data_IF_530768811369
#
_entry.id   IF_530768811369
#
_cell.length_a   1.000
_cell.length_b   1.000
_cell.length_c   1.000
_cell.angle_alpha   90.00
_cell.angle_beta   90.00
_cell.angle_gamma   90.00
#
_symmetry.space_group_name_H-M   'P 1'
#
loop_
_entity.id
_entity.type
_entity.pdbx_description
1 polymer ?
#
# COMPACT_ATOMS: atom_id res chain seq x y z
N UNK A 1 -13.53 -4.26 -1.75
CA UNK A 1 -12.92 -5.52 -2.34
C UNK A 1 -11.80 -5.77 -2.08
N UNK A 2 -11.52 -7.00 -0.95
CA UNK A 2 -10.08 -6.97 -0.50
C UNK A 2 -9.01 -6.73 -1.58
N UNK A 3 -7.65 -6.18 -1.45
CA UNK A 3 -6.65 -6.21 -1.73
C UNK A 3 -5.66 -7.03 -1.44
N UNK A 4 -5.27 -8.42 -2.08
CA UNK A 4 -4.60 -9.28 -1.60
C UNK A 4 -3.12 -9.70 -2.50
N UNK A 5 -2.03 -9.77 -1.78
CA UNK A 5 -0.81 -10.41 -2.64
C UNK A 5 -1.25 -11.42 -3.42
N UNK A 6 -0.09 -11.69 -4.99
CA UNK A 6 -0.40 -13.09 -5.16
C UNK A 6 0.00 -14.26 -4.11
N UNK A 7 0.48 -14.34 -3.32
CA UNK A 7 0.79 -15.09 -2.33
C UNK A 7 -0.40 -15.20 -1.31
N UNK A 8 -1.45 -14.28 -1.41
CA UNK A 8 -2.72 -14.27 -0.58
C UNK A 8 -2.88 -13.62 0.62
N UNK A 9 -1.71 -12.98 0.90
CA UNK A 9 -1.91 -12.17 1.99
C UNK A 9 -2.79 -11.15 2.10
N UNK A 10 -3.57 -10.67 2.98
CA UNK A 10 -4.16 -9.49 2.59
C UNK A 10 -3.28 -7.93 2.36
N UNK A 11 -3.23 -7.43 1.63
CA UNK A 11 -2.56 -5.90 1.63
C UNK A 11 -2.80 -4.96 2.55
N UNK A 12 -1.87 -4.38 3.66
CA UNK A 12 -1.66 -3.55 4.45
C UNK A 12 -1.39 -2.20 4.69
N UNK A 13 -1.79 -1.23 5.62
CA UNK A 13 -0.68 -0.05 5.30
C UNK A 13 0.17 -0.83 6.20
N UNK A 14 1.90 -0.18 5.88
CA UNK A 14 2.80 -0.71 6.81
C UNK A 14 3.58 -2.00 6.55
N UNK A 15 2.91 -2.94 5.33
CA UNK A 15 3.35 -3.90 4.82
C UNK A 15 5.07 -3.96 4.23
N UNK A 16 5.82 -4.57 4.34
CA UNK A 16 6.89 -4.27 3.53
C UNK A 16 7.38 -5.22 2.42
N UNK A 17 7.33 -4.41 1.25
CA UNK A 17 7.47 -5.46 -0.05
C UNK A 17 8.42 -5.30 -0.83
N UNK A 18 8.61 -6.23 -1.93
CA UNK A 18 9.78 -6.09 -2.93
C UNK A 18 8.30 -5.71 -4.52
N UNK A 19 8.86 -4.74 -5.01
CA UNK A 19 8.13 -4.38 -6.45
C UNK A 19 9.25 -4.28 -7.21
N UNK A 20 9.27 -5.41 -8.07
CA UNK A 20 10.13 -5.02 -9.30
C UNK A 20 11.44 -4.85 -8.94
N UNK A 21 11.64 -5.80 -7.76
CA UNK A 21 13.11 -6.42 -7.06
C UNK A 21 13.47 -4.83 -6.64
N UNK A 22 12.72 -4.23 -6.09
CA UNK A 22 13.14 -2.58 -5.05
C UNK A 22 12.24 -3.12 -3.91
N UNK A 23 12.80 -3.20 -2.75
CA UNK A 23 12.17 -2.34 -1.67
C UNK A 23 11.58 -1.47 -1.24
N UNK A 24 10.43 -2.03 -0.89
CA UNK A 24 9.11 -0.60 -0.60
C UNK A 24 8.29 -0.91 0.76
N UNK A 25 7.62 -0.18 1.12
CA UNK A 25 6.68 -0.08 1.99
C UNK A 25 5.06 0.33 1.81
N UNK A 26 4.04 -0.14 2.09
CA UNK A 26 2.68 0.13 1.40
C UNK A 26 2.59 0.95 2.26
N UNK A 27 2.10 2.75 2.11
CA UNK A 27 1.51 4.01 2.34
C UNK A 27 0.43 3.81 2.92
N UNK A 28 -0.57 3.26 2.09
CA UNK A 28 -1.80 3.80 2.34
C UNK A 28 -2.69 2.60 1.30
N UNK A 29 -3.85 2.33 1.98
CA UNK A 29 -4.42 1.08 1.34
C UNK A 29 -6.43 1.65 0.70
N UNK A 30 -6.50 2.09 -0.23
CA UNK A 30 -7.51 2.64 -0.48
C UNK A 30 -8.47 2.20 0.33
N UNK A 31 -8.79 0.69 -0.15
CA UNK A 31 -9.90 -0.40 -0.14
C UNK A 31 -10.33 -0.73 1.13
N UNK A 32 -8.99 -0.44 2.01
CA UNK A 32 -9.74 -0.78 3.59
C UNK A 32 -9.37 0.64 4.06
N UNK A 33 -9.29 1.79 4.11
CA UNK A 33 -9.47 2.68 4.75
C UNK A 33 -8.52 2.73 5.75
N UNK A 34 -7.19 3.05 5.33
CA UNK A 34 -5.82 2.67 5.83
C UNK A 34 -5.11 3.62 5.84
N UNK A 35 -4.82 4.54 6.37
CA UNK A 35 -3.94 5.89 6.13
C UNK A 35 -3.25 6.48 7.25
N UNK A 36 -2.04 6.72 6.89
CA UNK A 36 -1.18 7.36 7.32
C UNK A 36 -2.01 8.33 8.49
N UNK A 37 -1.21 8.51 9.85
CA UNK A 37 -2.24 9.70 10.75
C UNK A 37 -1.71 10.77 10.14
N UNK A 38 -0.78 11.20 9.85
CA UNK A 38 -0.44 12.65 8.81
C UNK A 38 -1.08 13.08 7.55
N UNK A 39 -1.67 11.93 7.47
CA UNK A 39 -2.39 12.35 5.89
C UNK A 39 -3.79 12.99 6.51
N UNK A 40 -4.35 14.53 5.62
CA UNK A 40 -5.08 15.07 6.24
C UNK A 40 -6.25 14.21 5.28
N UNK A 41 -7.36 14.66 6.02
CA UNK A 41 -9.24 14.04 5.25
C UNK A 41 -8.91 14.65 4.18
N UNK A 42 -9.15 15.80 3.43
CA UNK A 42 -8.69 16.13 2.02
C UNK A 42 -7.88 15.73 1.26
N UNK A 43 -6.85 15.21 1.49
CA UNK A 43 -5.69 14.02 0.88
C UNK A 43 -6.53 12.64 0.55
N UNK A 44 -7.26 12.07 1.57
CA UNK A 44 -7.69 11.14 1.72
C UNK A 44 -9.10 11.33 1.05
N UNK A 45 -10.20 11.77 0.77
CA UNK A 45 -11.15 12.01 0.37
C UNK A 45 -10.75 12.05 -0.90
N UNK A 46 -9.54 13.03 -1.76
CA UNK A 46 -9.00 13.23 -2.74
C UNK A 46 -9.06 11.62 -3.26
N UNK A 47 -8.10 11.02 -2.96
CA UNK A 47 -7.76 9.89 -3.07
C UNK A 47 -8.74 9.10 -3.48
N UNK A 48 -9.95 8.76 -2.25
CA UNK A 48 -11.45 7.95 -2.74
C UNK A 48 -11.76 8.27 -3.79
N UNK A 49 -11.72 9.74 -4.40
CA UNK A 49 -12.50 10.14 -5.60
C UNK A 49 -11.87 9.93 -6.93
N UNK A 50 -10.33 9.95 -6.73
CA UNK A 50 -9.86 10.02 -7.98
C UNK A 50 -9.45 8.60 -8.28
N UNK A 51 -8.78 7.89 -7.49
CA UNK A 51 -8.29 6.44 -7.83
C UNK A 51 -9.26 4.91 -7.22
N UNK A 52 -10.12 5.92 -6.16
CA UNK A 52 -11.36 4.60 -6.40
C UNK A 52 -10.86 3.21 -5.27
N UNK A 53 -10.23 3.03 -5.65
CA UNK A 53 -9.42 1.76 -5.10
C UNK A 53 -7.78 1.58 -5.76
N UNK A 54 -7.26 0.62 -4.39
CA UNK A 54 -5.79 0.76 -4.83
C UNK A 54 -5.05 1.16 -3.72
N UNK A 55 -3.66 1.22 -4.05
CA UNK A 55 -2.49 1.07 -2.84
C UNK A 55 -1.38 1.84 -3.19
N UNK A 56 -0.62 2.77 -2.27
CA UNK A 56 0.29 3.91 -2.17
C UNK A 56 2.00 3.02 -1.84
N UNK A 57 3.01 2.67 -2.49
CA UNK A 57 3.93 2.41 -2.22
C UNK A 57 5.34 3.00 -2.33
N UNK A 58 5.49 3.43 -1.41
CA UNK A 58 6.94 4.07 -1.06
C UNK A 58 8.20 3.17 -1.08
N UNK A 59 9.50 3.36 -2.10
CA UNK A 59 10.26 2.83 -2.17
C UNK A 59 11.20 3.20 -1.04
N UNK A 60 12.70 2.49 -0.80
CA UNK A 60 13.85 3.08 -0.20
C UNK A 60 14.28 4.22 -0.50
N UNK A 61 14.54 4.37 -2.24
CA UNK A 61 14.68 5.42 -2.73
C UNK A 61 13.96 6.85 -2.87
N UNK A 62 13.00 6.70 -1.62
CA UNK A 62 11.74 7.84 -1.44
C UNK A 62 10.83 8.38 -2.88
N UNK A 63 10.85 7.23 -3.70
CA UNK A 63 9.86 7.36 -5.16
C UNK A 63 8.64 6.43 -4.85
N UNK A 64 7.54 6.92 -4.92
CA UNK A 64 5.93 6.64 -4.75
C UNK A 64 5.35 6.05 -5.73
N UNK A 65 5.14 4.40 -5.42
CA UNK A 65 4.33 3.79 -6.72
C UNK A 65 2.71 3.82 -6.57
N UNK A 66 1.72 4.51 -7.33
CA UNK A 66 0.41 3.85 -6.88
C UNK A 66 -0.01 2.55 -7.67
N UNK A 67 -0.69 1.72 -6.96
CA UNK A 67 -1.02 0.38 -8.01
C UNK A 67 -2.60 0.16 -7.44
N UNK A 68 -3.12 0.13 -8.92
CA UNK A 68 -4.68 0.53 -8.56
C UNK A 68 -5.43 -1.35 -7.73
N UNK A 69 -4.17 -2.13 -8.28
CA UNK A 69 -4.53 -3.89 -8.19
C UNK A 69 -2.99 -4.04 -7.65
N UNK A 70 -2.97 -5.65 -6.93
CA UNK A 70 -1.71 -6.31 -6.85
C UNK A 70 -1.79 -6.70 -8.06
N UNK A 71 -0.03 -6.48 -8.30
CA UNK A 71 0.67 -6.97 -9.56
C UNK A 71 1.58 -7.76 -9.29
N UNK A 72 1.79 -8.83 -10.54
CA UNK A 72 2.65 -10.14 -10.41
C UNK A 72 3.98 -9.83 -9.87
N UNK A 73 5.09 -8.65 -9.72
CA UNK A 73 6.30 -8.17 -9.55
C UNK A 73 5.88 -7.65 -7.97
N UNK A 74 4.97 -7.88 -7.84
CA UNK A 74 4.97 -7.41 -5.97
C UNK A 74 4.75 -8.75 -5.05
N UNK A 75 5.55 -8.51 -4.64
CA UNK A 75 6.02 -9.59 -3.30
C UNK A 75 5.46 -8.97 -1.88
N UNK A 76 5.08 -9.66 -1.19
CA UNK A 76 5.16 -9.67 0.38
C UNK A 76 6.34 -10.17 0.92
N UNK A 77 7.04 -9.21 2.27
CA UNK A 77 8.37 -9.80 2.67
C UNK A 77 7.56 -9.95 3.81
N UNK A 78 7.08 -8.81 4.52
CA UNK A 78 6.29 -8.88 6.28
C UNK A 78 5.66 -7.93 6.76
N UNK A 79 5.32 -8.34 7.42
CA UNK A 79 3.83 -7.45 7.95
C UNK A 79 4.70 -6.66 9.16
N UNK A 80 4.16 -5.20 9.11
CA UNK A 80 4.79 -4.30 9.78
C UNK A 80 4.14 -4.54 11.19
N UNK A 81 5.22 -4.36 12.52
CA UNK A 81 5.01 -5.30 13.60
C UNK A 81 4.46 -3.84 14.32
N UNK A 82 3.41 -4.06 14.41
CA UNK A 82 2.70 -2.73 15.28
C UNK A 82 2.30 -3.19 16.78
N UNK A 83 2.54 -4.41 17.06
CA UNK A 83 2.47 -4.77 18.20
C UNK A 83 3.67 -5.10 18.86
N UNK A 84 4.56 -4.28 18.79
CA UNK A 84 5.78 -4.04 19.32
C UNK A 84 5.36 -3.09 20.42
#
# INVERSE_FOLDING_TARGET
MDQRYYSGEEIHMGDRVQFCGCPATVVFVIDRDEWPDDQSEESRDWERKENGSGFLLRQENGACIFLPEADEDLFFVSRANNAA
#
